data_IF_960502011753
#
_entry.id   IF_960502011753
#
_cell.length_a   1.000
_cell.length_b   1.000
_cell.length_c   1.000
_cell.angle_alpha   90.00
_cell.angle_beta   90.00
_cell.angle_gamma   90.00
#
_symmetry.space_group_name_H-M   'P 1'
#
loop_
_entity.id
_entity.type
_entity.pdbx_description
1 polymer ?
#
# COMPACT_ATOMS: atom_id res chain seq x y z
N UNK A 1 -12.73 -5.20 1.45
CA UNK A 1 -13.06 -4.02 1.01
C UNK A 1 -11.74 -3.62 -0.06
N UNK A 2 -12.05 -2.13 -0.41
CA UNK A 2 -10.64 -2.08 -1.65
C UNK A 2 -11.08 -0.24 -0.72
N UNK A 3 -9.42 -0.18 -1.23
CA UNK A 3 -9.12 1.36 -0.62
C UNK A 3 -8.27 1.89 -1.88
N UNK A 4 -7.96 3.19 -2.10
CA UNK A 4 -6.85 3.62 -2.96
C UNK A 4 -6.28 4.86 -2.08
N UNK A 5 -4.95 4.59 -2.03
CA UNK A 5 -4.10 4.97 -1.41
C UNK A 5 -3.17 6.03 -1.92
N UNK A 6 -2.84 7.14 -2.27
CA UNK A 6 -1.86 7.98 -2.85
C UNK A 6 -0.20 7.98 -1.76
N UNK A 7 0.41 6.98 -2.56
CA UNK A 7 2.44 7.03 -1.57
C UNK A 7 3.00 8.00 -2.41
N UNK A 8 3.42 9.16 -1.44
CA UNK A 8 4.33 10.24 -1.36
C UNK A 8 5.77 8.92 -2.11
N UNK A 9 6.29 10.17 -3.06
CA UNK A 9 8.58 9.39 -3.05
C UNK A 9 8.93 8.14 -3.50
N UNK A 10 7.31 7.47 -3.95
CA UNK A 10 7.99 6.43 -5.40
C UNK A 10 8.34 6.98 -6.87
N UNK A 11 9.79 6.74 -6.52
CA UNK A 11 10.63 7.29 -7.71
C UNK A 11 11.55 6.04 -8.40
N UNK A 12 11.53 5.17 -7.55
CA UNK A 12 12.35 3.90 -8.29
C UNK A 12 11.31 2.59 -8.47
N UNK A 13 11.87 1.51 -9.31
CA UNK A 13 11.05 0.49 -9.16
C UNK A 13 11.21 -0.70 -7.87
N UNK A 14 12.25 0.09 -7.17
CA UNK A 14 12.61 -0.83 -6.04
C UNK A 14 11.41 -0.07 -4.53
N UNK A 15 11.46 1.01 -4.53
CA UNK A 15 10.13 1.85 -4.00
C UNK A 15 9.03 1.33 -4.59
N UNK A 16 8.70 0.81 -5.41
CA UNK A 16 7.24 0.45 -5.50
C UNK A 16 7.50 -1.42 -5.33
N UNK A 17 8.52 -1.98 -5.38
CA UNK A 17 8.47 -3.37 -4.78
C UNK A 17 8.41 -3.02 -3.21
N UNK A 18 9.28 -2.61 -2.98
CA UNK A 18 9.48 -1.86 -1.65
C UNK A 18 7.56 -1.73 -0.37
N UNK A 19 7.05 -0.66 -1.33
CA UNK A 19 5.52 -0.34 -0.75
C UNK A 19 4.54 -1.28 -1.31
N UNK A 20 4.85 -2.51 -2.71
CA UNK A 20 4.24 -3.56 -2.41
C UNK A 20 4.11 -4.59 -1.95
N UNK A 21 5.46 -5.01 -0.95
CA UNK A 21 6.01 -5.41 -0.24
C UNK A 21 5.39 -5.48 1.01
N UNK A 22 5.18 -4.34 1.79
CA UNK A 22 4.57 -3.44 2.67
C UNK A 22 3.47 -4.08 2.72
N UNK A 23 2.23 -3.49 1.54
CA UNK A 23 0.87 -3.88 1.75
C UNK A 23 0.71 -5.36 1.19
N UNK A 24 1.48 -6.22 0.98
CA UNK A 24 1.18 -7.38 0.26
C UNK A 24 1.19 -8.45 2.08
N UNK A 25 2.41 -8.41 2.79
CA UNK A 25 2.36 -9.01 3.97
C UNK A 25 1.51 -8.49 4.74
N UNK A 26 0.88 -7.67 4.95
CA UNK A 26 -0.10 -7.28 5.78
C UNK A 26 -1.61 -8.91 5.61
N UNK A 27 -1.91 -9.68 6.72
CA UNK A 27 -2.77 -10.22 6.61
C UNK A 27 -4.11 -10.13 6.37
N UNK A 28 -4.60 -11.00 5.55
CA UNK A 28 -6.41 -10.04 5.16
C UNK A 28 -6.41 -9.16 3.88
N UNK A 29 -4.71 -9.06 3.42
CA UNK A 29 -4.67 -8.67 1.87
C UNK A 29 -4.78 -9.40 0.76
N UNK A 30 -5.73 -9.27 0.11
CA UNK A 30 -6.01 -10.37 -1.36
C UNK A 30 -5.35 -9.68 -2.54
N UNK A 31 -5.23 -8.84 -2.49
CA UNK A 31 -4.63 -7.91 -4.09
C UNK A 31 -4.14 -6.61 -3.53
N UNK A 32 -3.29 -6.50 -4.13
CA UNK A 32 -2.82 -4.42 -4.56
C UNK A 32 -1.99 -4.38 -6.01
N UNK A 33 -2.25 -3.16 -6.24
CA UNK A 33 -2.31 -2.92 -7.59
C UNK A 33 -1.57 -1.41 -7.54
N UNK A 34 -0.51 -1.42 -8.02
CA UNK A 34 0.66 -0.11 -8.15
C UNK A 34 0.43 0.65 -9.47
N UNK A 35 -0.49 1.95 -9.36
CA UNK A 35 -0.03 2.88 -10.76
C UNK A 35 0.95 3.85 -9.93
N UNK A 36 2.14 3.84 -11.20
CA UNK A 36 3.11 4.94 -10.86
C UNK A 36 3.15 5.93 -11.23
N UNK A 37 1.97 6.48 -12.58
CA UNK A 37 2.25 7.31 -12.89
C UNK A 37 1.38 8.58 -11.92
N UNK A 38 -0.07 7.73 -11.75
CA UNK A 38 -0.73 8.61 -10.41
C UNK A 38 0.24 8.59 -9.34
N UNK A 39 0.78 7.72 -8.76
CA UNK A 39 1.72 7.29 -7.61
C UNK A 39 0.31 6.79 -6.61
N UNK A 40 -0.44 6.43 -7.23
CA UNK A 40 -1.46 5.37 -6.18
C UNK A 40 -1.63 3.94 -5.94
N UNK A 41 -2.29 3.53 -4.65
CA UNK A 41 -1.73 2.06 -4.66
C UNK A 41 -3.14 1.67 -4.40
N UNK A 42 -3.71 0.80 -5.22
CA UNK A 42 -5.14 0.06 -4.77
C UNK A 42 -4.99 -1.71 -3.99
N UNK A 43 -5.93 -1.15 -3.01
CA UNK A 43 -5.40 -2.37 -2.45
C UNK A 43 -7.15 -3.00 -2.07
N UNK A 44 -6.95 -4.35 -1.99
CA UNK A 44 -8.46 -5.24 -2.16
C UNK A 44 -7.45 -6.03 -0.70
N UNK A 45 -8.69 -5.95 0.20
CA UNK A 45 -8.38 -6.65 1.29
C UNK A 45 -9.31 -7.08 2.48
N UNK A 46 -9.48 -8.14 3.11
CA UNK A 46 -10.60 -8.50 4.03
C UNK A 46 -10.89 -7.49 5.47
N UNK A 47 -11.96 -6.67 5.57
CA UNK A 47 -11.90 -5.49 6.58
C UNK A 47 -12.06 -5.95 7.76
N UNK A 48 -12.60 -7.75 8.03
CA UNK A 48 -12.58 -8.57 8.93
C UNK A 48 -11.37 -9.13 9.56
N UNK A 49 -9.75 -8.84 9.24
CA UNK A 49 -8.39 -9.18 9.12
C UNK A 49 -7.62 -8.20 9.49
N UNK A 50 -7.90 -6.88 8.48
CA UNK A 50 -6.77 -5.35 8.24
C UNK A 50 -7.54 -4.30 7.79
N UNK A 51 -7.75 -3.31 8.53
CA UNK A 51 -8.32 -2.39 8.37
C UNK A 51 -7.49 -1.23 6.82
N UNK A 52 -7.94 0.36 6.50
CA UNK A 52 -7.26 0.64 5.96
C UNK A 52 -5.84 1.57 6.44
N UNK A 53 -5.82 1.64 8.15
CA UNK A 53 -4.88 2.61 9.05
C UNK A 53 -3.88 1.74 9.06
N UNK A 54 -4.10 0.46 9.93
CA UNK A 54 -3.17 -0.97 9.55
C UNK A 54 -2.08 -0.85 8.15
N UNK A 55 -3.21 -0.50 7.08
CA UNK A 55 -2.36 -0.50 5.94
C UNK A 55 -1.39 0.52 5.20
N UNK A 56 -2.18 1.57 6.13
CA UNK A 56 -0.76 2.74 5.73
C UNK A 56 0.06 2.76 6.47
N UNK A 57 0.00 2.83 7.91
CA UNK A 57 1.01 2.42 8.74
C UNK A 57 2.04 1.57 8.34
N UNK A 58 1.76 0.53 8.02
CA UNK A 58 2.93 -0.28 6.86
C UNK A 58 3.66 0.44 5.92
N UNK A 59 2.76 1.33 5.33
CA UNK A 59 3.85 1.76 4.41
C UNK A 59 4.40 2.92 4.91
N UNK A 60 4.18 3.78 5.71
CA UNK A 60 4.77 4.47 6.40
C UNK A 60 6.37 4.26 7.40
N UNK A 61 6.04 2.71 8.00
CA UNK A 61 7.07 2.30 8.38
C UNK A 61 8.24 1.70 7.33
N UNK A 62 7.80 1.66 6.34
CA UNK A 62 9.35 1.96 5.43
C UNK A 62 9.72 2.94 5.13
N UNK A 63 8.98 4.15 5.22
CA UNK A 63 9.79 5.38 5.24
C UNK A 63 9.12 6.10 4.63
N UNK A 64 7.58 5.82 3.82
CA UNK A 64 6.48 6.55 2.83
C UNK A 64 5.90 7.57 3.45
N UNK A 65 5.30 8.47 2.55
CA UNK A 65 3.87 8.83 3.53
C UNK A 65 2.91 8.66 2.34
N UNK A 66 1.84 8.59 3.26
CA UNK A 66 0.43 7.76 2.56
C UNK A 66 -0.36 9.65 2.91
N UNK A 67 -1.00 9.47 1.77
CA UNK A 67 -2.29 10.83 1.88
C UNK A 67 -3.52 10.15 0.81
#
# INVERSE_FOLDING_TARGET
MKVVLRVCDMKTLRDVNKVKGAVSNNQGVIACQINNEKKEISVIYDNYFVDSDTIIESIESEGYTVI
#
